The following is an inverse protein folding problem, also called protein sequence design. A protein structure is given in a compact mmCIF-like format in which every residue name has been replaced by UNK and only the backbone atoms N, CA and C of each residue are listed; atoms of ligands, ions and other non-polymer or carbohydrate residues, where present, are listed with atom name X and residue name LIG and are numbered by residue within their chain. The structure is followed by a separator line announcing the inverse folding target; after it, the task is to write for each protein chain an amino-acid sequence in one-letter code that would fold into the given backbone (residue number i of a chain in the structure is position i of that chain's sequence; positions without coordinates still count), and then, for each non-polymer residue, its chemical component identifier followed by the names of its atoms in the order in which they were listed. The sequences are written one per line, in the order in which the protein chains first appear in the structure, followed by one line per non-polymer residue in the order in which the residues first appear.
data_IF_775336269124
#
_entry.id   IF_775336269124
#
_cell.length_a   1.000
_cell.length_b   1.000
_cell.length_c   1.000
_cell.angle_alpha   90.00
_cell.angle_beta   90.00
_cell.angle_gamma   90.00
#
_symmetry.space_group_name_H-M   'P 1'
#
loop_
_entity.id
_entity.type
_entity.pdbx_description
1 polymer ?
#
# COMPACT_ATOMS: atom_id res chain seq x y z
N UNK A 1 0.84 -14.56 1.84
CA UNK A 1 0.24 -13.10 1.71
C UNK A 1 -0.25 -12.30 0.36
N UNK A 2 1.04 -11.73 0.01
CA UNK A 2 0.63 -10.83 -1.14
C UNK A 2 0.30 -11.99 -2.35
N UNK A 3 0.81 -12.96 -2.44
CA UNK A 3 0.37 -14.07 -3.85
C UNK A 3 -1.09 -14.41 -3.42
N UNK A 4 -1.45 -14.65 -2.31
CA UNK A 4 -2.70 -15.14 -1.84
C UNK A 4 -3.48 -13.90 -2.17
N UNK A 5 -3.52 -13.21 -2.25
CA UNK A 5 -3.99 -11.55 -2.24
C UNK A 5 -4.54 -11.56 -3.65
N UNK A 6 -3.32 -11.76 -4.37
CA UNK A 6 -3.20 -11.93 -6.00
C UNK A 6 -3.92 -13.12 -6.65
N UNK A 7 -4.30 -14.22 -5.80
CA UNK A 7 -5.62 -15.36 -6.70
C UNK A 7 -4.00 -16.04 -7.13
N UNK A 8 -2.42 -15.82 -7.41
CA UNK A 8 -1.70 -16.40 -7.77
C UNK A 8 -1.41 -17.69 -6.72
N UNK A 9 -1.65 -17.86 -5.49
CA UNK A 9 -0.96 -18.80 -4.58
C UNK A 9 -0.69 -20.09 -4.46
N UNK A 10 -1.76 -20.31 -5.21
CA UNK A 10 -2.65 -21.81 -5.37
C UNK A 10 -3.44 -21.62 -6.68
N UNK A 11 -4.12 -22.78 -7.09
CA UNK A 11 -4.94 -23.76 -8.21
C UNK A 11 -6.51 -23.19 -7.29
N UNK A 12 -6.29 -23.29 -5.91
CA UNK A 12 -7.48 -23.55 -5.12
C UNK A 12 -8.07 -22.08 -4.67
N UNK A 13 -9.03 -21.80 -4.82
CA UNK A 13 -9.52 -20.22 -4.29
C UNK A 13 -9.27 -20.26 -3.41
N UNK A 14 -10.22 -21.08 -2.37
CA UNK A 14 -9.88 -21.59 -0.85
C UNK A 14 -8.34 -20.68 -0.22
N UNK A 15 -7.36 -21.51 -0.56
CA UNK A 15 -6.06 -21.54 -0.18
C UNK A 15 -5.75 -19.89 -0.41
N UNK A 16 -6.31 -19.31 -1.77
CA UNK A 16 -5.68 -18.43 -1.78
C UNK A 16 -6.19 -17.10 -0.70
N UNK A 17 -7.89 -17.12 -0.51
CA UNK A 17 -8.13 -16.37 0.15
C UNK A 17 -7.72 -16.75 1.64
N UNK A 18 -7.51 -18.00 1.84
CA UNK A 18 -6.75 -18.21 3.26
C UNK A 18 -5.47 -17.31 3.45
N UNK A 19 -4.77 -17.70 2.91
CA UNK A 19 -3.57 -17.03 2.38
C UNK A 19 -3.55 -15.58 2.19
N UNK A 20 -4.36 -15.00 1.50
CA UNK A 20 -4.50 -13.22 1.80
C UNK A 20 -4.79 -12.81 2.72
N UNK A 21 -5.98 -13.77 3.56
CA UNK A 21 -6.10 -13.44 4.90
C UNK A 21 -5.12 -13.39 5.67
N UNK A 22 -4.08 -14.10 6.04
CA UNK A 22 -2.86 -13.58 6.96
C UNK A 22 -2.40 -11.91 6.65
N UNK A 23 -2.81 -11.50 6.01
CA UNK A 23 -3.36 -9.76 6.04
C UNK A 23 -2.91 -9.06 7.19
N UNK A 24 -4.72 -9.69 7.69
CA UNK A 24 -5.65 -9.48 8.35
C UNK A 24 -5.28 -9.92 9.66
N UNK A 25 -4.42 -11.05 10.21
CA UNK A 25 -3.64 -11.25 11.45
C UNK A 25 -2.65 -10.30 11.78
N UNK A 26 -2.24 -9.08 11.11
CA UNK A 26 -1.35 -8.61 10.79
C UNK A 26 -1.77 -6.88 11.01
N UNK A 27 -3.52 -6.99 11.13
CA UNK A 27 -3.99 -5.79 11.47
C UNK A 27 -4.06 -4.79 9.87
N UNK A 28 -4.25 -5.49 9.23
CA UNK A 28 -4.69 -4.64 7.89
C UNK A 28 -5.51 -5.16 7.20
N UNK A 29 -6.30 -4.74 6.32
CA UNK A 29 -7.79 -4.64 5.77
C UNK A 29 -7.17 -5.23 4.13
N UNK A 30 -7.74 -6.54 4.09
CA UNK A 30 -7.30 -7.58 2.53
C UNK A 30 -8.18 -6.53 1.62
N UNK A 31 -9.54 -6.12 1.51
CA UNK A 31 -9.87 -5.65 0.98
C UNK A 31 -9.41 -4.29 0.15
N UNK A 32 -8.95 -3.67 1.39
CA UNK A 32 -8.61 -2.17 1.45
C UNK A 32 -7.18 -2.22 0.38
N UNK A 33 -6.35 -3.38 0.71
CA UNK A 33 -5.33 -3.31 -0.08
C UNK A 33 -5.06 -4.10 -1.37
N UNK A 34 -6.46 -5.26 -1.36
CA UNK A 34 -6.55 -5.88 -2.99
C UNK A 34 -6.80 -4.55 -3.62
N UNK A 35 -7.33 -3.32 -2.94
CA UNK A 35 -8.01 -2.15 -4.11
C UNK A 35 -6.50 -1.19 -4.30
N UNK A 36 -6.20 -0.82 -3.11
CA UNK A 36 -5.02 -0.31 -3.37
C UNK A 36 -3.88 -0.75 -4.32
N UNK A 37 -3.50 -1.53 -4.05
CA UNK A 37 -2.55 -2.70 -4.78
C UNK A 37 -3.03 -3.07 -5.92
N UNK A 38 -3.68 -4.08 -6.01
CA UNK A 38 -4.00 -4.85 -7.18
C UNK A 38 -4.87 -3.71 -8.56
N UNK A 39 -5.55 -2.75 -8.05
CA UNK A 39 -6.58 -1.69 -8.84
C UNK A 39 -5.93 -0.67 -8.72
N UNK A 40 -5.27 -0.39 -8.16
CA UNK A 40 -4.32 1.03 -7.92
C UNK A 40 -3.09 0.81 -9.15
N UNK A 41 -2.37 0.41 -8.19
CA UNK A 41 -0.66 0.37 -8.32
C UNK A 41 -0.01 -0.47 -9.29
N UNK A 42 -0.69 -1.52 -9.58
CA UNK A 42 -0.83 -1.95 -10.86
C UNK A 42 -0.86 -1.25 -12.09
N UNK A 43 -2.34 -0.90 -11.98
CA UNK A 43 -2.37 0.39 -13.01
C UNK A 43 -1.86 1.49 -13.20
N UNK A 44 -1.53 1.89 -12.37
CA UNK A 44 -0.80 3.59 -12.38
C UNK A 44 0.52 2.85 -11.64
N UNK A 45 1.46 2.23 -11.58
CA UNK A 45 2.20 1.76 -11.21
C UNK A 45 4.16 3.06 -11.12
N UNK A 46 4.38 3.56 -10.17
CA UNK A 46 4.99 5.06 -9.93
C UNK A 46 4.59 6.14 -10.65
N UNK A 47 3.38 6.31 -10.37
CA UNK A 47 2.63 7.75 -11.01
C UNK A 47 2.53 8.47 -9.31
N UNK A 48 3.31 9.31 -9.36
CA UNK A 48 3.15 10.06 -8.19
C UNK A 48 1.74 11.07 -8.30
N UNK A 49 1.30 10.84 -6.68
CA UNK A 49 -0.38 11.16 -6.43
C UNK A 49 -1.39 10.43 -6.58
N UNK A 50 -0.73 9.45 -7.54
CA UNK A 50 -2.24 8.37 -7.84
C UNK A 50 -1.34 6.94 -6.99
N UNK A 51 -0.50 6.42 -7.36
CA UNK A 51 0.47 5.07 -6.74
C UNK A 51 0.77 5.89 -4.95
N UNK A 52 0.29 5.29 -4.11
CA UNK A 52 -0.06 4.88 -2.99
C UNK A 52 1.53 4.24 -2.27
N UNK A 53 2.00 3.11 -2.93
CA UNK A 53 3.02 2.27 -2.43
C UNK A 53 4.22 3.14 -2.65
N UNK A 54 4.24 4.19 -3.67
CA UNK A 54 5.12 5.38 -3.74
C UNK A 54 5.22 6.16 -2.76
N UNK A 55 4.01 6.33 -2.22
CA UNK A 55 3.98 7.96 -1.14
C UNK A 55 3.98 7.55 0.36
N UNK A 56 5.77 8.00 0.22
CA UNK A 56 6.16 7.94 1.40
C UNK A 56 5.90 9.61 2.71
N UNK A 57 5.05 10.11 2.44
CA UNK A 57 5.09 11.35 2.82
C UNK A 57 6.01 12.28 2.45
N UNK A 58 7.10 12.67 1.85
CA UNK A 58 7.73 13.27 1.64
C UNK A 58 9.44 13.26 2.10
N UNK A 59 9.03 11.95 3.31
CA UNK A 59 10.62 12.01 3.81
C UNK A 59 11.65 10.88 3.16
N UNK A 60 10.94 10.15 2.33
CA UNK A 60 11.73 9.11 1.26
C UNK A 60 11.48 9.94 -0.31
N UNK A 61 12.36 9.66 -1.25
CA UNK A 61 11.95 10.15 -2.29
C UNK A 61 12.19 8.61 -3.14
N UNK A 62 11.00 8.17 -3.55
CA UNK A 62 10.86 7.17 -4.11
C UNK A 62 10.78 6.98 -5.49
N UNK A 63 10.73 7.88 -6.31
CA UNK A 63 10.19 8.43 -7.82
C UNK A 63 10.35 9.45 -8.16
N UNK A 64 11.31 9.74 -9.55
CA UNK A 64 11.95 10.58 -10.23
C UNK A 64 11.17 12.06 -9.99
N UNK A 65 9.53 11.61 -10.27
CA UNK A 65 8.67 12.55 -10.36
C UNK A 65 8.24 13.36 -9.49
N UNK A 66 8.99 13.07 -8.05
CA UNK A 66 8.76 13.54 -6.78
C UNK A 66 9.83 14.29 -6.33
N UNK A 67 9.22 15.53 -5.71
CA UNK A 67 9.79 16.76 -5.05
C UNK A 67 11.45 16.16 -4.60
N UNK A 68 12.75 16.58 -5.08
CA UNK A 68 13.90 16.60 -3.99
C UNK A 68 14.15 17.86 -3.12
N UNK A 69 14.33 16.80 -2.21
CA UNK A 69 14.43 17.84 -0.70
C UNK A 69 16.02 17.38 -0.73
N UNK A 70 16.91 18.47 0.09
CA UNK A 70 17.42 18.15 1.00
C UNK A 70 18.17 16.84 1.83
N UNK A 71 17.14 16.48 2.46
CA UNK A 71 17.16 15.65 3.53
C UNK A 71 16.81 14.03 2.70
N UNK A 72 16.39 14.10 1.45
CA UNK A 72 17.06 12.81 0.31
C UNK A 72 18.25 12.09 0.23
N UNK A 73 19.46 13.53 0.65
CA UNK A 73 20.24 12.80 0.12
C UNK A 73 20.97 11.91 1.30
N UNK A 74 20.35 12.14 2.31
CA UNK A 74 20.49 10.87 3.49
C UNK A 74 19.94 10.12 3.27
N UNK A 75 19.24 9.53 2.58
CA UNK A 75 17.87 8.68 3.00
C UNK A 75 18.49 7.54 2.87
N UNK A 76 19.55 6.97 2.13
CA UNK A 76 20.22 5.67 2.21
C UNK A 76 20.38 5.23 3.29
N UNK A 77 20.77 6.43 4.75
CA UNK A 77 20.92 6.00 6.10
C UNK A 77 20.29 5.77 6.80
N UNK A 78 18.28 6.36 6.94
CA UNK A 78 18.04 6.35 7.70
C UNK A 78 16.26 5.25 6.69
N UNK A 79 15.96 5.20 6.04
CA UNK A 79 14.96 5.16 5.03
C UNK A 79 14.75 3.39 5.48
N UNK A 80 15.83 2.52 6.02
CA UNK A 80 15.25 1.07 6.79
C UNK A 80 14.41 1.75 8.32
N UNK A 81 15.08 2.70 8.79
CA UNK A 81 13.97 2.74 10.26
C UNK A 81 12.71 3.70 9.91
N UNK A 82 12.75 4.42 9.20
CA UNK A 82 11.34 4.83 8.36
C UNK A 82 10.71 3.88 7.62
N UNK A 83 11.36 3.17 7.00
CA UNK A 83 10.35 1.71 6.36
C UNK A 83 9.74 0.71 7.49
N UNK A 84 10.31 0.64 8.04
CA UNK A 84 9.91 -0.29 9.45
C UNK A 84 8.36 0.43 9.95
N UNK A 85 8.66 2.11 10.44
CA UNK A 85 7.88 3.03 10.98
C UNK A 85 6.81 3.05 9.88
N UNK A 86 6.81 3.39 9.03
CA UNK A 86 5.73 3.55 7.93
C UNK A 86 4.55 2.68 7.66
N UNK A 87 4.97 1.13 8.03
CA UNK A 87 3.90 0.28 7.70
C UNK A 87 3.17 0.38 9.22
N UNK A 88 3.47 0.80 10.31
CA UNK A 88 2.87 1.11 11.34
C UNK A 88 1.89 2.21 11.19
N UNK A 89 2.49 2.99 10.55
CA UNK A 89 2.16 4.51 10.06
C UNK A 89 0.38 4.21 9.27
N UNK A 90 0.82 3.30 8.18
CA UNK A 90 -0.31 3.13 6.81
C UNK A 90 -1.21 2.21 8.38
N UNK A 91 -0.76 1.23 8.58
CA UNK A 91 -1.99 0.63 9.30
C UNK A 91 -3.21 1.24 10.58
N UNK A 92 -2.20 1.72 11.14
CA UNK A 92 -2.81 2.79 11.93
C UNK A 92 -3.71 4.15 11.81
N UNK A 93 -3.01 4.68 10.42
CA UNK A 93 -3.79 6.30 10.38
C UNK A 93 -3.82 6.07 8.90
N UNK A 94 -3.38 5.63 7.77
CA UNK A 94 -3.99 5.89 6.27
C UNK A 94 -5.02 4.92 6.03
N UNK A 95 -4.84 3.66 6.51
CA UNK A 95 -6.11 2.47 6.00
C UNK A 95 -6.88 3.32 6.88
N UNK A 96 -7.13 3.71 8.14
CA UNK A 96 -8.67 4.45 8.68
C UNK A 96 -9.46 5.33 8.26
N UNK A 97 -7.93 6.44 7.69
CA UNK A 97 -8.43 7.67 7.26
C UNK A 97 -9.17 7.40 5.46
N UNK A 98 -8.47 6.19 4.93
CA UNK A 98 -9.18 5.58 3.89
C UNK A 98 -9.98 4.84 3.98
N UNK A 99 -10.91 4.18 4.78
CA UNK A 99 -11.83 3.45 4.84
C UNK A 99 -12.97 4.75 5.55
N UNK A 100 -12.76 5.41 5.96
CA UNK A 100 -13.72 6.26 6.37
C UNK A 100 -14.21 7.40 5.48
N UNK A 101 -13.02 7.64 4.43
CA UNK A 101 -12.98 8.44 3.50
C UNK A 101 -13.80 7.70 2.04
N UNK A 102 -13.88 6.36 2.03
CA UNK A 102 -14.16 5.90 1.04
C UNK A 102 -13.74 6.03 -0.47
N UNK A 103 -11.85 6.57 -0.44
CA UNK A 103 -11.56 7.01 -1.28
C UNK A 103 -9.77 6.51 -0.94
N UNK A 104 -9.13 5.56 -2.08
CA UNK A 104 -8.11 5.58 -2.18
C UNK A 104 -7.29 7.14 -2.92
N UNK A 105 -6.57 7.91 -2.81
CA UNK A 105 -6.08 9.18 -3.47
C UNK A 105 -7.89 9.66 -3.74
N UNK A 106 -7.79 10.00 -5.05
CA UNK A 106 -8.79 10.20 -5.63
C UNK A 106 -9.41 9.50 -6.34
N UNK A 107 -8.95 8.05 -5.95
CA UNK A 107 -10.05 6.63 -6.55
C UNK A 107 -11.02 6.24 -5.34
N UNK A 108 -12.05 6.01 -5.91
CA UNK A 108 -13.28 5.83 -4.86
C UNK A 108 -12.95 4.18 -4.93
N UNK A 109 -13.13 3.65 -3.23
CA UNK A 109 -13.06 2.27 -3.18
C UNK A 109 -14.38 1.37 -4.16
N UNK A 110 -13.74 0.80 -4.35
CA UNK A 110 -15.00 -0.53 -5.05
C UNK A 110 -15.43 -1.50 -4.00
N UNK A 111 -16.59 -1.17 -3.76
CA UNK A 111 -17.15 -2.16 -3.16
C UNK A 111 -17.61 -3.06 -3.46
N UNK A 112 -16.19 -3.72 -2.92
CA UNK A 112 -16.35 -5.20 -3.35
C UNK A 112 -17.85 -6.39 -2.52
N UNK A 113 -18.66 -6.54 -3.31
CA UNK A 113 -19.88 -7.46 -2.87
C UNK A 113 -19.28 -8.60 -3.36
#
# INVERSE_FOLDING_TARGET
MHDGAHGSFSKHEWLNSLAGHTLSMLGASVALWKNKHNAIHHTFTNIDGIDDDIEAGGMIRMADSQPHKSIHRMQHYYWPLLYSLLYIYWLAFTDFKKYFSGKVGDVPIRKFT
#
